data_IF_867261833415
#
_entry.id   IF_867261833415
#
_cell.length_a   1.000
_cell.length_b   1.000
_cell.length_c   1.000
_cell.angle_alpha   90.00
_cell.angle_beta   90.00
_cell.angle_gamma   90.00
#
_symmetry.space_group_name_H-M   'P 1'
#
loop_
_entity.id
_entity.type
_entity.pdbx_description
1 polymer ?
#
# COMPACT_ATOMS: atom_id res chain seq x y z
N UNK A 1 8.53 -9.75 19.89
CA UNK A 1 7.84 -9.59 18.57
C UNK A 1 8.59 -8.39 17.80
N UNK A 2 8.99 -8.41 16.79
CA UNK A 2 9.71 -7.03 16.13
C UNK A 2 8.44 -6.54 15.81
N UNK A 3 8.11 -5.39 15.82
CA UNK A 3 7.35 -4.40 15.44
C UNK A 3 8.07 -4.31 13.87
N UNK A 4 7.82 -4.86 12.87
CA UNK A 4 8.32 -4.89 11.56
C UNK A 4 7.82 -3.50 10.34
N UNK A 5 6.88 -3.02 11.35
CA UNK A 5 6.09 -1.55 10.48
C UNK A 5 7.36 -0.54 11.00
N UNK A 6 7.21 -0.61 12.83
CA UNK A 6 8.60 0.35 13.46
C UNK A 6 9.90 0.54 12.72
N UNK A 7 10.27 -0.85 12.27
CA UNK A 7 11.59 -1.13 12.15
C UNK A 7 11.48 -0.34 10.22
N UNK A 8 10.34 -0.38 9.45
CA UNK A 8 10.44 -0.78 8.18
C UNK A 8 10.55 1.37 8.48
N UNK A 9 9.49 1.85 9.15
CA UNK A 9 9.45 3.38 9.27
C UNK A 9 10.57 4.55 9.68
N UNK A 10 11.53 3.46 10.73
CA UNK A 10 12.75 3.74 10.66
C UNK A 10 13.78 3.55 9.40
N UNK A 11 13.77 2.60 8.93
CA UNK A 11 14.55 2.08 7.92
C UNK A 11 14.19 3.85 6.65
N UNK A 12 12.67 3.84 6.29
CA UNK A 12 12.01 4.78 5.37
C UNK A 12 12.78 6.47 6.02
N UNK A 13 13.06 6.82 6.88
CA UNK A 13 13.23 7.93 8.20
C UNK A 13 14.78 8.14 7.27
N UNK A 14 15.44 7.19 7.71
CA UNK A 14 16.99 7.23 7.35
C UNK A 14 17.11 6.88 6.06
N UNK A 15 16.84 6.63 4.96
CA UNK A 15 16.47 6.65 3.43
C UNK A 15 16.41 8.26 3.14
N UNK A 16 15.20 8.69 4.08
CA UNK A 16 14.92 10.16 3.15
C UNK A 16 15.74 11.52 3.78
N UNK A 17 16.89 11.08 4.56
CA UNK A 17 17.71 12.66 5.11
C UNK A 17 18.95 12.68 3.73
N UNK A 18 18.52 13.53 3.19
CA UNK A 18 19.48 13.78 1.71
C UNK A 18 20.60 14.37 2.59
N UNK A 19 21.48 14.59 2.05
CA UNK A 19 22.97 15.23 2.10
C UNK A 19 22.67 16.76 1.91
N UNK A 20 23.15 17.63 2.88
CA UNK A 20 23.26 19.52 2.52
C UNK A 20 24.05 19.19 0.93
N UNK A 21 22.92 20.32 0.32
CA UNK A 21 23.06 20.89 -1.56
C UNK A 21 22.12 20.05 -2.04
N UNK A 22 21.40 19.11 -2.19
CA UNK A 22 20.45 18.51 -2.83
C UNK A 22 19.44 19.06 -3.42
N UNK A 23 19.07 19.31 -4.52
CA UNK A 23 17.57 20.08 -4.90
C UNK A 23 16.45 18.95 -4.32
N UNK A 24 16.32 17.94 -3.33
CA UNK A 24 15.63 16.63 -3.01
C UNK A 24 15.16 17.19 -1.99
N UNK A 25 13.32 17.23 -1.96
CA UNK A 25 12.77 17.17 -0.59
C UNK A 25 12.50 16.11 -0.84
N UNK A 26 11.88 15.22 0.99
CA UNK A 26 11.80 14.14 1.47
C UNK A 26 10.56 14.53 2.61
N UNK A 27 9.59 13.99 2.20
CA UNK A 27 8.79 13.68 3.57
C UNK A 27 7.79 12.78 3.55
N UNK A 28 7.89 12.30 5.85
CA UNK A 28 7.04 11.15 5.86
C UNK A 28 6.17 11.48 6.43
N UNK A 29 5.01 10.90 6.32
CA UNK A 29 3.89 11.03 7.12
C UNK A 29 3.51 9.68 7.52
N UNK A 30 2.90 9.36 8.64
CA UNK A 30 2.06 8.54 9.51
C UNK A 30 0.32 8.89 9.79
N UNK A 31 -0.13 7.33 8.58
CA UNK A 31 -1.39 7.61 9.12
C UNK A 31 -1.44 6.92 10.29
N UNK A 32 -2.24 7.09 11.05
CA UNK A 32 -2.60 5.59 12.23
C UNK A 32 -3.97 5.57 12.28
N UNK A 33 -4.90 4.38 12.23
CA UNK A 33 -6.53 4.19 12.22
C UNK A 33 -6.37 2.94 12.77
N UNK A 34 -7.83 3.30 13.51
CA UNK A 34 -8.44 2.27 14.01
C UNK A 34 -10.19 2.01 13.85
N UNK A 35 -10.53 0.87 13.53
CA UNK A 35 -11.89 0.75 13.14
C UNK A 35 -13.09 -0.77 12.84
N UNK A 36 -13.86 -0.76 12.19
CA UNK A 36 -14.74 -2.11 12.36
C UNK A 36 -15.37 -1.59 10.95
N UNK A 37 -15.46 -2.99 9.68
CA UNK A 37 -16.08 -2.96 8.65
C UNK A 37 -17.30 -4.55 9.02
N UNK A 38 -18.31 -4.42 8.49
CA UNK A 38 -19.74 -4.90 8.21
C UNK A 38 -19.50 -5.35 6.86
N UNK A 39 -18.94 -6.73 6.72
CA UNK A 39 -19.36 -6.91 5.19
C UNK A 39 -20.79 -7.66 5.20
N UNK A 40 -21.77 -6.76 4.98
CA UNK A 40 -22.65 -7.37 4.43
C UNK A 40 -22.72 -7.58 3.04
N UNK A 41 -22.68 -9.18 2.47
CA UNK A 41 -22.90 -9.72 1.25
C UNK A 41 -24.03 -8.65 0.45
N UNK A 42 -23.45 -7.90 -0.43
CA UNK A 42 -23.98 -7.04 -0.87
C UNK A 42 -25.18 -7.05 -2.42
N UNK A 43 -24.85 -8.62 -2.06
CA UNK A 43 -25.92 -8.76 -3.86
C UNK A 43 -27.13 -9.81 -3.03
N UNK A 44 -28.60 -9.22 -3.61
CA UNK A 44 -29.21 -10.51 -3.31
C UNK A 44 -28.68 -11.07 -5.26
N UNK A 45 -28.57 -12.16 -4.66
CA UNK A 45 -28.59 -13.37 -6.15
C UNK A 45 -29.17 -12.59 -7.27
N UNK A 46 -28.52 -11.46 -8.03
CA UNK A 46 -28.87 -11.04 -9.42
C UNK A 46 -28.56 -12.55 -10.33
N UNK A 47 -29.68 -13.48 -10.36
CA UNK A 47 -30.26 -14.11 -11.43
C UNK A 47 -29.97 -13.95 -12.89
N UNK A 48 -28.82 -13.55 -13.57
CA UNK A 48 -28.62 -13.64 -14.66
C UNK A 48 -29.36 -14.41 -15.37
N UNK A 49 -30.37 -13.94 -16.62
CA UNK A 49 -31.10 -15.13 -16.76
C UNK A 49 -30.13 -16.03 -17.80
N UNK A 50 -29.94 -17.18 -17.72
CA UNK A 50 -29.31 -17.87 -18.52
C UNK A 50 -29.42 -18.28 -19.94
N UNK A 51 -28.70 -17.45 -20.25
CA UNK A 51 -29.22 -17.29 -21.73
C UNK A 51 -28.37 -18.92 -22.29
N UNK A 52 -28.91 -19.92 -22.96
CA UNK A 52 -28.08 -21.14 -23.25
C UNK A 52 -27.08 -21.06 -23.53
N UNK A 53 -25.64 -21.74 -23.09
CA UNK A 53 -24.79 -22.21 -23.52
C UNK A 53 -23.46 -21.95 -22.93
N UNK A 54 -23.38 -21.48 -21.76
CA UNK A 54 -22.28 -20.87 -21.09
C UNK A 54 -21.69 -21.46 -19.97
N UNK A 55 -21.39 -22.46 -19.39
CA UNK A 55 -21.19 -23.55 -18.15
C UNK A 55 -20.38 -22.53 -17.19
N UNK A 56 -20.04 -21.02 -17.51
CA UNK A 56 -19.77 -20.77 -16.48
C UNK A 56 -20.02 -19.71 -15.67
N UNK A 57 -20.79 -20.71 -14.46
CA UNK A 57 -21.25 -20.59 -13.10
C UNK A 57 -20.02 -19.47 -12.52
N UNK A 58 -20.15 -18.12 -12.72
CA UNK A 58 -19.55 -17.16 -12.33
C UNK A 58 -19.96 -16.46 -10.80
N UNK A 59 -20.36 -17.65 -9.81
CA UNK A 59 -20.43 -17.47 -8.60
C UNK A 59 -19.08 -17.69 -8.39
N UNK A 60 -18.82 -16.48 -7.94
CA UNK A 60 -17.88 -15.67 -7.09
C UNK A 60 -17.46 -16.63 -5.66
N UNK A 61 -16.95 -17.71 -5.45
CA UNK A 61 -17.03 -18.40 -4.24
C UNK A 61 -16.44 -17.81 -3.52
N UNK A 62 -15.92 -17.01 -3.56
CA UNK A 62 -15.17 -16.12 -2.47
C UNK A 62 -16.02 -15.42 -1.46
N UNK A 63 -17.07 -15.01 -1.30
CA UNK A 63 -18.15 -14.63 -0.79
C UNK A 63 -18.61 -14.86 0.12
N UNK A 64 -19.69 -16.61 -0.36
CA UNK A 64 -20.81 -16.78 0.42
C UNK A 64 -19.84 -17.98 1.05
N UNK A 65 -19.20 -17.15 2.33
CA UNK A 65 -19.09 -17.96 3.54
C UNK A 65 -20.36 -18.24 4.47
N UNK A 66 -21.10 -19.42 3.93
CA UNK A 66 -22.24 -19.96 4.33
C UNK A 66 -23.03 -18.88 5.08
N UNK A 67 -23.53 -17.45 4.15
CA UNK A 67 -23.98 -16.71 4.46
C UNK A 67 -23.66 -16.23 5.65
N UNK A 68 -22.50 -16.16 6.23
CA UNK A 68 -22.33 -15.40 7.63
C UNK A 68 -22.22 -14.02 7.41
N UNK A 69 -22.09 -13.00 8.18
CA UNK A 69 -21.81 -11.70 8.19
C UNK A 69 -20.50 -11.62 8.78
N UNK A 70 -19.78 -10.97 8.04
CA UNK A 70 -18.08 -11.19 8.07
C UNK A 70 -17.91 -9.56 9.32
N UNK A 71 -16.95 -9.70 10.15
CA UNK A 71 -16.79 -8.75 10.39
C UNK A 71 -15.47 -8.42 10.67
N UNK A 72 -14.70 -7.62 9.99
CA UNK A 72 -13.74 -6.99 10.46
C UNK A 72 -13.17 -6.15 10.91
N UNK A 73 -12.04 -6.45 12.01
CA UNK A 73 -11.80 -4.89 12.67
C UNK A 73 -10.48 -4.99 12.76
N UNK A 74 -10.15 -4.00 12.79
CA UNK A 74 -8.69 -3.41 12.76
C UNK A 74 -7.89 -2.13 13.60
N UNK A 75 -7.59 -2.50 14.66
CA UNK A 75 -6.53 -1.41 15.65
C UNK A 75 -5.24 -1.40 15.15
N UNK A 76 -4.84 0.21 15.41
CA UNK A 76 -3.93 0.65 15.10
C UNK A 76 -3.08 0.24 13.83
N UNK A 77 -3.66 0.42 12.89
CA UNK A 77 -3.30 -0.11 11.24
C UNK A 77 -2.56 0.97 10.92
N UNK A 78 -1.55 1.18 10.57
CA UNK A 78 -0.26 2.06 10.21
C UNK A 78 -0.31 2.08 8.88
N UNK A 79 -0.09 3.10 8.11
CA UNK A 79 0.36 3.59 6.72
C UNK A 79 1.71 4.62 6.95
N UNK A 80 2.27 4.11 6.34
CA UNK A 80 3.29 5.04 5.49
C UNK A 80 3.51 5.38 4.41
N UNK A 81 3.66 6.71 4.33
CA UNK A 81 3.34 7.76 3.50
C UNK A 81 4.93 8.53 3.02
N UNK A 82 5.66 8.41 2.13
CA UNK A 82 6.92 9.18 1.87
C UNK A 82 6.84 9.90 0.34
N UNK A 83 7.02 10.83 0.13
CA UNK A 83 6.75 11.96 -0.78
C UNK A 83 8.43 12.21 -1.53
N UNK A 84 8.82 11.74 -2.06
CA UNK A 84 10.19 12.69 -2.92
C UNK A 84 9.57 13.55 -4.09
N UNK A 85 10.27 14.51 -4.03
CA UNK A 85 10.38 16.09 -4.85
C UNK A 85 11.36 16.67 -4.94
N UNK A 86 11.29 17.56 -6.25
CA UNK A 86 12.18 18.73 -6.13
C UNK A 86 12.11 19.87 -5.50
N UNK A 87 10.93 19.80 -4.55
CA UNK A 87 10.98 21.13 -2.81
C UNK A 87 10.25 22.13 -4.40
N UNK A 88 10.02 22.30 -5.55
CA UNK A 88 9.23 23.28 -6.34
C UNK A 88 7.59 23.10 -6.02
N UNK A 89 6.40 23.78 -5.67
CA UNK A 89 5.28 23.60 -6.41
C UNK A 89 4.72 22.92 -7.15
N UNK A 90 5.07 23.31 -8.46
CA UNK A 90 5.26 23.13 -9.58
C UNK A 90 5.93 21.38 -9.80
N UNK A 91 6.36 20.54 -8.94
CA UNK A 91 6.99 19.20 -9.19
C UNK A 91 6.28 19.02 -8.01
N UNK A 92 5.37 19.29 -6.54
CA UNK A 92 4.40 18.79 -6.22
C UNK A 92 3.24 18.80 -6.63
N UNK A 93 2.69 19.50 -7.84
CA UNK A 93 1.16 19.36 -8.10
C UNK A 93 0.67 18.04 -8.93
N UNK A 94 1.60 17.29 -9.88
CA UNK A 94 1.46 15.78 -9.86
C UNK A 94 2.46 14.92 -8.60
N UNK A 95 2.02 13.71 -9.10
CA UNK A 95 2.53 12.71 -8.54
C UNK A 95 2.57 10.99 -8.79
N UNK A 96 3.38 10.65 -9.31
CA UNK A 96 2.79 9.21 -9.34
C UNK A 96 2.83 8.50 -7.87
N UNK A 97 1.84 7.45 -8.46
CA UNK A 97 1.96 6.79 -6.65
C UNK A 97 2.36 5.49 -6.59
N UNK A 98 3.11 4.82 -5.84
CA UNK A 98 3.60 3.33 -5.76
C UNK A 98 3.70 3.19 -4.31
N UNK A 99 2.70 1.97 -4.48
CA UNK A 99 1.69 1.37 -3.31
C UNK A 99 2.23 -0.15 -3.37
N UNK A 100 2.51 -0.97 -1.80
CA UNK A 100 2.41 -2.02 -1.12
C UNK A 100 1.87 -2.14 -0.05
N UNK A 101 2.01 -3.26 0.45
CA UNK A 101 1.52 -4.11 1.32
C UNK A 101 1.84 -4.41 2.43
N UNK A 102 2.13 -4.89 3.75
CA UNK A 102 2.56 -5.16 4.70
C UNK A 102 2.09 -6.41 4.95
N UNK A 103 0.77 -6.21 5.55
CA UNK A 103 -0.25 -7.40 6.15
C UNK A 103 -0.36 -8.38 5.01
N UNK A 104 -0.97 -9.66 5.86
CA UNK A 104 -0.86 -10.66 5.08
C UNK A 104 -2.34 -11.27 5.41
N UNK A 105 -2.84 -12.28 4.68
CA UNK A 105 -3.85 -13.40 4.80
C UNK A 105 -3.60 -14.68 6.06
N UNK A 106 -4.55 -14.85 6.72
CA UNK A 106 -4.00 -16.23 7.25
C UNK A 106 -4.47 -17.41 6.56
N UNK A 107 -3.60 -18.56 6.42
CA UNK A 107 -1.78 -18.47 7.39
C UNK A 107 -0.72 -17.99 6.70
N UNK A 108 -1.16 -17.00 5.69
CA UNK A 108 0.03 -16.97 4.72
C UNK A 108 1.34 -16.07 5.53
N UNK A 109 2.03 -16.38 4.90
CA UNK A 109 3.88 -16.02 5.63
C UNK A 109 3.61 -14.47 4.84
N UNK A 110 3.22 -14.08 3.94
CA UNK A 110 3.31 -12.77 3.51
C UNK A 110 4.50 -12.20 2.26
N UNK A 111 5.14 -13.52 2.41
CA UNK A 111 7.07 -13.29 1.59
C UNK A 111 6.69 -12.55 0.07
N UNK A 112 5.83 -13.63 -0.76
CA UNK A 112 5.66 -13.14 -1.98
C UNK A 112 4.66 -11.64 -1.93
N UNK A 113 3.68 -12.02 -1.02
CA UNK A 113 2.19 -10.84 -1.31
C UNK A 113 1.59 -10.47 0.36
N UNK A 114 2.36 -9.49 0.32
CA UNK A 114 3.55 -8.61 -0.13
C UNK A 114 4.62 -7.72 0.00
N UNK A 115 5.51 -8.79 0.62
CA UNK A 115 6.67 -8.06 1.70
C UNK A 115 7.87 -8.07 0.50
N UNK A 116 7.81 -8.84 -0.38
CA UNK A 116 8.84 -8.35 -1.62
C UNK A 116 8.74 -7.31 -2.47
N UNK A 117 7.12 -6.67 -2.82
CA UNK A 117 7.27 -5.52 -3.16
C UNK A 117 7.59 -4.26 -2.09
N UNK A 118 7.15 -4.47 -0.88
CA UNK A 118 8.42 -3.40 0.17
C UNK A 118 9.36 -3.40 0.01
N UNK A 119 9.71 -4.67 0.20
CA UNK A 119 11.53 -4.67 -0.15
C UNK A 119 11.99 -3.88 -1.28
N UNK A 120 10.98 -4.08 -2.26
CA UNK A 120 11.54 -3.30 -3.79
C UNK A 120 11.19 -1.67 -3.62
N UNK A 121 10.30 -1.73 -3.31
CA UNK A 121 9.66 0.24 -3.07
C UNK A 121 11.31 0.50 -2.03
N UNK A 122 11.80 -0.30 -1.01
CA UNK A 122 13.08 1.05 -0.27
C UNK A 122 13.94 0.69 -1.01
N UNK A 123 14.32 -0.29 -2.00
CA UNK A 123 15.17 -0.39 -2.32
C UNK A 123 15.08 0.87 -3.77
N UNK A 124 14.26 0.68 -4.26
CA UNK A 124 13.79 1.82 -5.47
C UNK A 124 14.07 3.46 -4.39
N UNK A 125 13.86 3.49 -3.17
CA UNK A 125 13.68 4.72 -2.66
C UNK A 125 15.05 5.19 -2.09
N UNK A 126 16.04 4.01 -1.91
CA UNK A 126 17.06 4.05 -1.59
C UNK A 126 17.99 4.71 -2.82
N UNK A 127 17.64 4.02 -4.32
CA UNK A 127 18.01 4.44 -5.48
C UNK A 127 17.81 5.54 -5.91
N UNK A 128 17.23 6.48 -5.49
CA UNK A 128 16.60 7.80 -5.61
C UNK A 128 16.85 9.20 -5.07
N UNK A 129 16.83 8.46 -3.78
CA UNK A 129 17.42 9.50 -2.84
C UNK A 129 18.87 9.49 -3.09
N UNK A 130 19.56 8.72 -3.37
CA UNK A 130 21.12 8.58 -3.24
C UNK A 130 21.93 8.70 -4.36
N UNK A 131 21.57 8.53 -5.45
CA UNK A 131 21.74 9.14 -6.57
C UNK A 131 21.84 10.41 -7.05
N UNK A 132 23.33 10.74 -6.97
CA UNK A 132 23.91 11.98 -7.13
C UNK A 132 23.50 12.89 -8.23
N UNK A 133 22.75 13.97 -8.52
CA UNK A 133 22.56 14.70 -9.34
C UNK A 133 20.56 14.68 -10.07
N UNK A 134 20.56 13.63 -9.75
CA UNK A 134 18.90 12.63 -10.11
C UNK A 134 17.75 13.91 -8.96
N UNK A 135 17.06 14.18 -9.64
CA UNK A 135 15.64 15.14 -9.41
C UNK A 135 14.60 14.41 -10.21
N UNK A 136 12.78 14.14 -9.18
CA UNK A 136 12.03 13.87 -9.99
C UNK A 136 11.02 15.56 -10.96
N UNK A 137 11.07 15.17 -11.95
CA UNK A 137 10.03 16.21 -12.57
C UNK A 137 8.32 16.51 -11.65
N UNK A 138 8.04 15.07 -11.12
CA UNK A 138 6.93 15.12 -10.47
C UNK A 138 7.11 14.80 -9.34
N UNK A 139 6.40 14.97 -8.40
CA UNK A 139 6.58 13.79 -7.44
C UNK A 139 6.19 12.08 -7.52
N UNK A 140 7.35 11.73 -6.71
CA UNK A 140 6.69 9.83 -6.16
C UNK A 140 6.40 10.01 -4.63
N UNK A 141 5.21 9.43 -5.07
CA UNK A 141 5.15 9.03 -3.48
C UNK A 141 5.04 7.32 -3.27
N UNK A 142 5.45 7.06 -2.51
CA UNK A 142 5.38 5.70 -1.60
C UNK A 142 4.71 5.40 -0.96
N UNK A 143 3.99 4.71 -1.02
CA UNK A 143 2.43 4.28 0.11
C UNK A 143 2.95 2.80 0.64
N UNK A 144 3.00 2.49 1.81
CA UNK A 144 2.79 0.89 2.58
C UNK A 144 2.12 1.13 3.56
N UNK A 145 1.33 0.22 3.43
CA UNK A 145 -0.50 -0.09 3.80
C UNK A 145 -0.06 -1.26 4.90
#
# INVERSE_FOLDING_TARGET
>A
MIDTAHEIQKECERLVRVGPGRKLECEVWHQQGSGSHRCVPMLPSIELPVTHGNKYDLRIPRFDMMGKRIYKTYADLTNIVIRVSDGTPEGKKHAVLVNSHLDSTLPSPGAADDALAVGVMLECLRVLTHTPGWTPGYAIVFREL
#
